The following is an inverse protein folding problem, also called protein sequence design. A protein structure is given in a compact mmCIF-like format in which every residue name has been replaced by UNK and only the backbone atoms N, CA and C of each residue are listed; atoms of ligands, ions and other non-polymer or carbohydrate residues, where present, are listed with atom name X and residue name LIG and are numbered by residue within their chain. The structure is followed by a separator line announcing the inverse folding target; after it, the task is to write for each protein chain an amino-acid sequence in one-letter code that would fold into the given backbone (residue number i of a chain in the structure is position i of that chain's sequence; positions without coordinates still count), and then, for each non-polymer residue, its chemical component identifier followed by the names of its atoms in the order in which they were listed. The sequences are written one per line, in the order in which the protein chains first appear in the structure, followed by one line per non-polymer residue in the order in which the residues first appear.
data_IF_663159225646
#
_entry.id   IF_663159225646
#
_cell.length_a   1.000
_cell.length_b   1.000
_cell.length_c   1.000
_cell.angle_alpha   90.00
_cell.angle_beta   90.00
_cell.angle_gamma   90.00
#
_symmetry.space_group_name_H-M   'P 1'
#
loop_
_entity.id
_entity.type
_entity.pdbx_description
1 polymer ?
#
# COMPACT_ATOMS: atom_id res chain seq x y z
N UNK A 1 4.35 -6.02 26.15
CA UNK A 1 4.94 -7.00 25.30
C UNK A 1 4.11 -6.63 23.97
N UNK A 2 4.91 -5.78 22.70
CA UNK A 2 3.93 -5.36 21.89
C UNK A 2 4.03 -6.37 20.90
N UNK A 3 3.27 -7.35 20.37
CA UNK A 3 3.08 -8.18 19.61
C UNK A 3 3.39 -7.57 18.15
N UNK A 4 4.54 -7.87 17.36
CA UNK A 4 5.03 -7.62 16.26
C UNK A 4 4.02 -8.46 15.31
N UNK A 5 2.85 -7.65 14.40
CA UNK A 5 2.37 -7.74 13.69
C UNK A 5 3.05 -8.08 12.50
N UNK A 6 3.42 -9.82 12.46
CA UNK A 6 4.09 -10.19 11.32
C UNK A 6 2.90 -10.14 10.18
N UNK A 7 3.00 -8.84 9.08
CA UNK A 7 2.47 -8.71 8.11
C UNK A 7 2.78 -9.75 6.55
N UNK A 8 2.67 -10.66 7.00
CA UNK A 8 3.40 -12.04 5.94
C UNK A 8 2.09 -12.34 4.93
N UNK A 9 2.27 -11.05 4.49
CA UNK A 9 0.94 -11.06 3.05
C UNK A 9 1.66 -11.96 2.22
N UNK A 10 1.58 -12.79 1.59
CA UNK A 10 1.37 -13.80 0.11
C UNK A 10 1.42 -12.82 -0.98
N UNK A 11 1.96 -11.69 -1.63
CA UNK A 11 1.71 -10.99 -2.93
C UNK A 11 1.78 -12.30 -4.10
N UNK A 12 0.60 -12.17 -4.61
CA UNK A 12 0.39 -13.57 -5.92
C UNK A 12 0.90 -12.06 -7.04
N UNK A 13 2.00 -12.51 -7.60
CA UNK A 13 2.70 -11.99 -8.84
C UNK A 13 1.53 -12.80 -10.18
N UNK A 14 1.12 -12.21 -10.44
CA UNK A 14 1.13 -13.37 -12.22
C UNK A 14 2.01 -12.74 -12.50
N UNK A 15 2.64 -13.61 -13.29
CA UNK A 15 3.65 -13.59 -14.25
C UNK A 15 2.71 -12.69 -15.92
N UNK A 16 3.75 -11.52 -15.88
CA UNK A 16 3.36 -10.63 -16.76
C UNK A 16 3.29 -11.25 -18.31
N UNK A 17 2.00 -12.01 -18.61
CA UNK A 17 1.22 -11.80 -19.72
C UNK A 17 -0.19 -12.93 -19.36
N UNK A 18 -0.69 -11.64 -19.16
CA UNK A 18 -1.98 -10.80 -19.48
C UNK A 18 -3.53 -11.56 -19.44
N UNK A 19 -3.16 -13.08 -18.84
CA UNK A 19 -4.50 -13.76 -18.44
C UNK A 19 -4.28 -14.85 -17.59
N UNK A 20 -4.86 -15.23 -16.15
CA UNK A 20 -5.05 -15.79 -15.40
C UNK A 20 -4.61 -17.20 -16.02
N UNK A 21 -3.71 -18.23 -15.34
CA UNK A 21 -3.03 -19.47 -15.53
C UNK A 21 -4.22 -20.57 -15.88
N UNK A 22 -5.37 -20.74 -17.39
CA UNK A 22 -6.36 -21.12 -17.86
C UNK A 22 -5.82 -22.48 -18.07
N UNK A 23 -6.34 -23.66 -17.11
CA UNK A 23 -5.61 -25.04 -17.44
C UNK A 23 -7.39 -25.77 -17.32
N UNK A 24 -6.61 -26.97 -18.29
CA UNK A 24 -7.48 -28.08 -18.99
C UNK A 24 -7.38 -29.15 -18.05
N UNK A 25 -9.26 -29.60 -17.52
CA UNK A 25 -9.28 -30.13 -16.50
C UNK A 25 -9.51 -31.64 -17.36
N UNK A 26 -8.59 -32.82 -17.06
CA UNK A 26 -8.69 -34.23 -17.98
C UNK A 26 -10.37 -34.49 -17.73
N UNK A 27 -10.64 -35.34 -19.17
CA UNK A 27 -11.90 -36.01 -18.63
C UNK A 27 -11.78 -36.72 -17.74
N UNK A 28 -13.40 -36.62 -16.86
CA UNK A 28 -13.61 -37.84 -16.08
C UNK A 28 -13.14 -37.47 -14.73
N UNK A 29 -12.25 -36.30 -14.43
CA UNK A 29 -11.87 -35.60 -12.91
C UNK A 29 -12.79 -34.69 -12.83
N UNK A 30 -13.34 -34.93 -11.85
CA UNK A 30 -14.22 -33.18 -11.44
C UNK A 30 -13.62 -32.58 -10.32
N UNK A 31 -13.97 -31.25 -10.76
CA UNK A 31 -12.61 -30.16 -9.86
C UNK A 31 -13.95 -29.06 -9.15
N UNK A 32 -13.78 -28.66 -8.14
CA UNK A 32 -14.36 -27.93 -7.40
C UNK A 32 -13.98 -26.38 -7.23
N UNK A 33 -14.61 -25.15 -7.27
CA UNK A 33 -14.44 -23.78 -7.41
C UNK A 33 -14.09 -23.54 -5.74
N UNK A 34 -13.11 -23.20 -5.46
CA UNK A 34 -12.82 -22.77 -4.18
C UNK A 34 -13.22 -21.57 -3.73
N UNK A 35 -14.30 -20.40 -4.60
CA UNK A 35 -14.75 -19.60 -4.13
C UNK A 35 -15.90 -19.82 -4.08
N UNK A 36 -16.72 -20.51 -5.03
CA UNK A 36 -18.71 -20.86 -4.66
C UNK A 36 -19.10 -21.95 -4.76
N UNK A 37 -17.67 -22.97 -3.96
CA UNK A 37 -17.59 -24.66 -3.73
C UNK A 37 -18.70 -25.27 -4.78
N UNK A 38 -19.21 -24.87 -6.38
CA UNK A 38 -19.79 -25.15 -6.87
C UNK A 38 -18.52 -26.00 -7.83
N UNK A 39 -19.11 -27.11 -8.69
CA UNK A 39 -18.50 -27.93 -9.37
C UNK A 39 -18.18 -27.23 -10.54
N UNK A 40 -16.93 -27.46 -10.94
CA UNK A 40 -16.20 -26.81 -12.40
C UNK A 40 -16.70 -27.56 -13.39
N UNK A 41 -17.78 -27.34 -14.11
CA UNK A 41 -18.30 -27.98 -15.71
C UNK A 41 -17.39 -27.60 -16.80
N UNK A 42 -16.36 -28.40 -17.09
CA UNK A 42 -16.11 -27.95 -18.68
C UNK A 42 -14.34 -28.15 -18.57
N UNK A 43 -13.73 -28.25 -19.88
CA UNK A 43 -12.56 -28.49 -19.68
C UNK A 43 -11.42 -27.30 -19.59
N UNK A 44 -11.98 -26.36 -18.80
CA UNK A 44 -11.70 -24.91 -18.24
C UNK A 44 -11.44 -24.68 -17.10
N UNK A 45 -10.35 -24.46 -16.14
CA UNK A 45 -10.15 -23.44 -14.91
C UNK A 45 -8.73 -22.83 -14.95
N UNK A 46 -9.54 -22.02 -13.67
CA UNK A 46 -8.34 -20.82 -13.31
C UNK A 46 -7.70 -21.90 -12.61
N UNK A 47 -6.28 -22.36 -12.13
CA UNK A 47 -5.17 -22.64 -11.17
C UNK A 47 -4.61 -21.76 -10.63
N UNK A 48 -5.20 -21.42 -9.44
CA UNK A 48 -4.79 -20.26 -8.40
C UNK A 48 -4.00 -20.83 -6.95
N UNK A 49 -2.46 -20.79 -7.34
CA UNK A 49 -2.11 -21.02 -5.53
C UNK A 49 -2.72 -22.63 -5.11
N UNK A 50 -2.52 -23.69 -6.08
CA UNK A 50 -3.04 -25.19 -5.83
C UNK A 50 -4.70 -25.19 -6.40
N UNK A 51 -5.50 -24.17 -5.63
CA UNK A 51 -6.78 -23.77 -5.97
C UNK A 51 -7.21 -23.90 -7.05
N UNK A 52 -8.54 -24.36 -7.42
CA UNK A 52 -8.98 -24.46 -8.70
C UNK A 52 -10.51 -23.26 -8.78
N UNK A 53 -10.50 -22.35 -9.63
CA UNK A 53 -12.05 -21.27 -9.68
C UNK A 53 -12.16 -21.28 -11.15
N UNK A 54 -13.69 -21.07 -10.94
CA UNK A 54 -14.35 -20.71 -12.54
C UNK A 54 -13.59 -19.52 -12.89
N UNK A 55 -13.82 -19.46 -14.35
CA UNK A 55 -13.00 -17.67 -14.78
C UNK A 55 -14.14 -16.80 -14.42
N UNK A 56 -15.03 -16.57 -13.90
CA UNK A 56 -16.36 -15.50 -13.50
C UNK A 56 -16.18 -15.41 -11.49
N UNK A 57 -15.40 -16.94 -11.15
CA UNK A 57 -14.75 -16.59 -9.95
C UNK A 57 -13.65 -16.10 -9.06
N UNK A 58 -12.99 -15.86 -10.41
CA UNK A 58 -12.13 -15.23 -10.26
C UNK A 58 -11.56 -13.60 -10.41
N UNK A 59 -12.65 -13.19 -9.40
CA UNK A 59 -12.96 -11.74 -8.82
C UNK A 59 -12.53 -10.74 -7.22
N UNK A 60 -12.53 -9.59 -7.49
CA UNK A 60 -12.02 -9.03 -5.89
C UNK A 60 -13.29 -9.41 -4.93
N UNK A 61 -12.83 -9.62 -3.88
CA UNK A 61 -14.07 -9.76 -2.53
C UNK A 61 -14.62 -8.57 -2.27
N UNK A 62 -13.54 -7.59 -2.74
CA UNK A 62 -14.28 -6.36 -2.10
C UNK A 62 -15.78 -5.69 -3.40
N UNK A 63 -14.66 -5.18 -4.43
CA UNK A 63 -15.41 -4.89 -5.31
C UNK A 63 -16.12 -5.48 -6.58
N UNK A 64 -15.73 -7.33 -6.19
CA UNK A 64 -16.47 -7.93 -7.41
C UNK A 64 -15.98 -7.59 -9.00
N UNK A 65 -14.73 -6.98 -8.91
CA UNK A 65 -14.17 -6.57 -10.53
C UNK A 65 -13.30 -7.85 -11.09
N UNK A 66 -13.31 -8.17 -12.10
CA UNK A 66 -12.24 -9.10 -12.04
C UNK A 66 -10.92 -8.89 -11.97
N UNK A 67 -10.25 -10.06 -11.40
CA UNK A 67 -8.71 -10.07 -11.16
C UNK A 67 -8.33 -10.95 -12.65
N UNK A 68 -7.87 -9.82 -13.54
CA UNK A 68 -7.04 -10.42 -14.37
C UNK A 68 -5.85 -10.24 -14.40
N UNK A 69 -4.68 -9.33 -13.56
CA UNK A 69 -3.71 -8.84 -13.63
C UNK A 69 -3.18 -9.34 -12.28
N UNK A 70 -2.89 -8.42 -11.17
CA UNK A 70 -2.37 -8.55 -10.11
C UNK A 70 -3.46 -8.80 -8.92
N UNK A 71 -3.21 -9.22 -8.21
CA UNK A 71 -4.33 -9.29 -7.12
C UNK A 71 -3.22 -9.71 -5.27
N UNK A 72 -3.77 -9.02 -4.17
CA UNK A 72 -3.54 -9.89 -3.15
C UNK A 72 -4.46 -10.54 -2.60
N UNK A 73 -3.64 -11.37 -1.85
CA UNK A 73 -4.70 -12.40 -1.08
C UNK A 73 -4.31 -12.27 0.64
N UNK A 74 -5.32 -12.09 0.88
CA UNK A 74 -5.47 -12.07 2.62
C UNK A 74 -6.12 -13.02 3.21
N UNK A 75 -5.62 -14.09 3.85
CA UNK A 75 -6.55 -15.39 4.28
C UNK A 75 -6.93 -16.14 3.25
N UNK A 76 -8.72 -16.04 3.02
CA UNK A 76 -9.14 -16.96 1.79
C UNK A 76 -9.64 -16.01 0.65
N UNK A 77 -8.95 -14.41 0.76
CA UNK A 77 -10.11 -13.55 0.12
C UNK A 77 -9.10 -13.34 -0.71
N UNK A 78 -9.71 -12.49 -2.06
CA UNK A 78 -8.55 -12.24 -2.93
C UNK A 78 -9.00 -10.67 -3.60
N UNK A 79 -7.95 -9.77 -3.23
CA UNK A 79 -8.11 -8.24 -3.70
C UNK A 79 -7.74 -7.79 -4.78
N UNK A 80 -7.75 -6.96 -5.45
CA UNK A 80 -7.25 -5.97 -6.42
C UNK A 80 -6.34 -5.21 -5.53
N UNK A 81 -5.26 -4.61 -5.96
CA UNK A 81 -4.17 -3.77 -6.11
C UNK A 81 -5.29 -2.12 -5.05
N UNK A 82 -6.22 -1.58 -5.84
CA UNK A 82 -6.96 -0.64 -4.80
C UNK A 82 -7.78 -1.04 -4.11
N UNK A 83 -8.06 -1.96 -3.82
CA UNK A 83 -8.92 -2.63 -2.68
C UNK A 83 -7.98 -2.98 -1.42
N UNK A 84 -7.31 -3.73 -2.30
CA UNK A 84 -6.02 -3.80 -1.00
C UNK A 84 -5.46 -3.12 -0.49
N UNK A 85 -5.14 -1.67 -1.09
CA UNK A 85 -4.11 -0.74 -0.56
C UNK A 85 -4.88 0.13 0.38
N UNK A 86 -6.29 0.31 0.09
CA UNK A 86 -7.49 1.22 0.74
C UNK A 86 -7.68 0.50 2.54
N UNK A 87 -8.20 -1.34 2.17
CA UNK A 87 -8.24 -1.93 3.14
C UNK A 87 -6.75 -2.24 4.36
N UNK A 88 -5.93 -2.28 4.11
CA UNK A 88 -5.16 -3.17 4.82
C UNK A 88 -3.35 -2.42 4.87
N UNK A 89 -3.15 -1.25 4.04
CA UNK A 89 -2.32 -0.29 3.92
C UNK A 89 -2.11 0.28 5.21
N UNK A 90 -1.08 0.76 5.99
CA UNK A 90 -1.37 1.46 7.01
C UNK A 90 -1.23 3.46 6.26
N UNK A 91 -2.32 4.43 6.88
CA UNK A 91 -2.07 4.98 7.00
C UNK A 91 -1.22 6.60 6.57
N UNK A 92 -1.11 7.44 5.39
CA UNK A 92 0.21 8.39 5.95
C UNK A 92 -0.39 9.45 6.83
N UNK A 93 0.21 9.77 8.26
CA UNK A 93 0.06 10.79 9.23
C UNK A 93 -0.19 11.82 8.32
N UNK A 94 -0.04 12.40 7.53
CA UNK A 94 0.05 13.66 6.95
C UNK A 94 -1.18 14.02 5.78
N UNK A 95 -1.39 12.96 5.08
CA UNK A 95 -2.55 13.27 4.08
C UNK A 95 -3.58 11.92 4.01
N UNK A 96 -3.20 10.88 5.30
CA UNK A 96 -4.91 10.23 5.17
C UNK A 96 -4.44 9.26 4.00
N UNK A 97 -3.75 8.88 3.39
CA UNK A 97 -3.86 8.10 2.27
C UNK A 97 -2.90 7.01 2.62
N UNK A 98 -3.69 5.52 2.28
CA UNK A 98 -2.38 4.40 2.20
C UNK A 98 -1.11 4.73 1.97
N UNK A 99 -0.29 4.21 2.50
CA UNK A 99 1.67 4.02 2.47
C UNK A 99 1.85 2.88 1.89
N UNK A 100 2.50 2.61 0.58
CA UNK A 100 3.06 1.55 0.09
C UNK A 100 4.42 1.42 0.98
N UNK A 101 5.15 0.12 1.09
CA UNK A 101 6.15 -0.39 1.58
C UNK A 101 7.16 0.63 1.05
N UNK A 102 7.45 0.99 -0.11
CA UNK A 102 8.66 1.54 -0.70
C UNK A 102 8.58 2.89 -0.95
N UNK A 103 7.69 3.61 -0.95
CA UNK A 103 7.00 4.90 -0.50
C UNK A 103 7.52 5.72 1.19
N UNK A 104 7.01 4.70 1.60
CA UNK A 104 6.92 5.21 3.46
C UNK A 104 8.59 5.46 4.04
N UNK A 105 7.94 6.44 4.72
CA UNK A 105 9.52 6.77 5.87
C UNK A 105 8.47 7.32 7.09
N UNK A 106 9.35 6.52 8.58
CA UNK A 106 9.05 7.17 9.78
C UNK A 106 9.79 8.34 9.71
N UNK A 107 8.83 9.05 10.49
CA UNK A 107 9.38 10.15 11.09
C UNK A 107 8.09 10.52 12.30
N UNK A 108 8.92 10.92 13.46
CA UNK A 108 8.93 11.20 14.88
C UNK A 108 7.31 9.45 15.72
N UNK A 109 7.77 8.42 14.48
CA UNK A 109 7.23 7.36 15.17
C UNK A 109 5.74 6.89 14.13
N UNK A 110 5.78 8.24 13.23
CA UNK A 110 4.24 8.16 12.46
C UNK A 110 4.97 7.88 11.44
N UNK A 111 4.42 7.11 10.55
CA UNK A 111 4.66 6.68 9.18
C UNK A 111 4.34 7.73 7.90
N UNK A 112 4.86 8.31 6.94
CA UNK A 112 4.27 8.79 6.33
C UNK A 112 5.00 9.02 4.76
N UNK A 113 4.43 9.13 3.72
CA UNK A 113 4.81 9.13 2.30
C UNK A 113 6.17 10.33 1.76
N UNK A 114 7.51 9.28 1.53
CA UNK A 114 8.40 10.20 1.26
C UNK A 114 8.31 11.57 0.57
N UNK A 115 6.92 11.62 -0.24
CA UNK A 115 6.10 12.68 -1.13
C UNK A 115 5.94 13.70 -0.32
N UNK A 116 5.33 13.51 0.70
CA UNK A 116 5.09 14.02 1.88
C UNK A 116 5.86 14.56 2.91
N UNK A 117 6.83 14.16 3.06
CA UNK A 117 7.68 15.34 3.30
C UNK A 117 8.67 16.27 2.46
N UNK A 118 7.53 17.31 1.95
CA UNK A 118 8.16 18.78 1.43
C UNK A 118 8.38 19.81 1.87
N UNK A 119 9.23 20.35 1.64
CA UNK A 119 9.72 22.00 2.47
C UNK A 119 8.19 22.56 1.71
N UNK A 120 7.76 23.62 2.33
CA UNK A 120 6.51 24.48 2.61
C UNK A 120 6.89 25.82 1.88
N UNK A 121 8.37 25.47 1.64
CA UNK A 121 8.53 27.05 0.63
C UNK A 121 8.63 26.67 -0.53
N UNK A 122 9.59 26.13 -1.00
CA UNK A 122 10.24 25.62 -2.33
C UNK A 122 9.30 24.60 -2.91
N UNK A 123 8.71 23.65 -1.82
CA UNK A 123 8.05 22.54 -2.36
C UNK A 123 8.72 21.32 -2.58
N UNK A 124 10.12 21.82 -2.46
CA UNK A 124 10.82 20.65 -2.62
C UNK A 124 10.88 19.01 -1.97
N UNK A 125 11.15 17.99 -2.05
CA UNK A 125 10.82 16.72 -1.35
C UNK A 125 12.66 16.49 -0.54
N UNK A 126 12.05 16.26 0.46
CA UNK A 126 13.19 16.29 1.61
C UNK A 126 12.92 15.29 3.01
N UNK A 127 13.05 14.14 1.87
CA UNK A 127 12.55 13.03 3.48
C UNK A 127 13.66 12.95 4.88
N UNK A 128 15.18 13.01 3.77
CA UNK A 128 15.98 12.46 4.52
C UNK A 128 16.88 13.93 5.43
N UNK A 129 16.38 14.94 4.98
CA UNK A 129 17.14 16.07 5.58
C UNK A 129 16.33 17.16 5.63
N UNK A 130 15.25 17.54 6.50
CA UNK A 130 14.43 18.74 6.65
C UNK A 130 14.18 19.19 8.76
N UNK A 131 14.00 20.51 8.38
CA UNK A 131 13.16 21.36 9.54
C UNK A 131 12.05 20.63 9.62
N UNK A 132 11.54 20.65 10.94
CA UNK A 132 10.34 20.75 11.63
C UNK A 132 9.63 21.67 12.41
N UNK A 133 8.57 22.38 11.92
CA UNK A 133 8.47 24.05 12.58
C UNK A 133 6.80 24.05 12.28
N UNK A 134 5.90 23.78 13.26
CA UNK A 134 4.66 23.57 13.45
C UNK A 134 4.10 22.34 12.63
N UNK A 135 4.69 21.37 12.75
CA UNK A 135 4.21 19.95 12.04
C UNK A 135 4.51 20.59 10.44
N UNK A 136 5.49 21.67 10.49
CA UNK A 136 5.75 21.96 8.58
C UNK A 136 7.14 21.90 8.76
N UNK A 137 7.45 20.70 6.89
CA UNK A 137 8.54 20.84 6.81
C UNK A 137 9.33 21.53 5.89
N UNK A 138 10.84 22.10 6.43
CA UNK A 138 11.89 22.76 5.47
C UNK A 138 12.95 22.35 4.90
N UNK A 139 13.40 22.32 3.79
CA UNK A 139 14.61 22.44 3.77
C UNK A 139 15.73 23.49 4.55
N UNK A 140 17.11 23.12 4.56
CA UNK A 140 17.84 24.07 5.21
C UNK A 140 18.11 25.69 4.48
N UNK A 141 17.59 25.91 3.35
CA UNK A 141 17.48 26.87 2.84
C UNK A 141 16.43 27.94 3.10
N UNK A 142 15.75 27.18 3.05
CA UNK A 142 14.20 27.93 3.81
C UNK A 142 14.05 27.95 4.81
N UNK A 143 14.08 27.01 5.91
CA UNK A 143 14.33 27.48 7.27
C UNK A 143 15.41 28.49 7.75
N UNK A 144 16.24 28.68 7.27
CA UNK A 144 17.68 29.83 7.55
C UNK A 144 16.77 30.99 7.60
N UNK A 145 15.98 31.48 5.92
CA UNK A 145 15.77 32.52 5.52
C UNK A 145 14.62 32.53 6.25
N UNK A 146 13.93 32.07 6.92
CA UNK A 146 12.53 32.44 7.86
C UNK A 146 13.22 33.33 8.87
N UNK A 147 14.31 32.95 9.47
CA UNK A 147 15.00 33.75 10.52
C UNK A 147 15.40 34.94 10.27
N UNK A 148 15.17 35.33 8.76
CA UNK A 148 16.38 36.57 8.35
C UNK A 148 15.05 37.56 7.93
N UNK A 149 13.72 37.03 8.16
CA UNK A 149 12.69 37.91 7.91
C UNK A 149 12.20 38.00 9.23
N UNK A 150 13.01 38.84 10.25
CA UNK A 150 12.41 39.57 11.84
C UNK A 150 12.17 40.97 11.00
N UNK A 151 11.31 41.11 10.86
CA UNK A 151 10.54 42.41 11.22
C UNK A 151 10.42 42.08 12.94
N UNK A 152 11.49 43.58 13.47
CA UNK A 152 11.27 43.84 14.79
C UNK A 152 10.33 43.00 15.55
N UNK A 153 9.98 41.73 16.44
CA UNK A 153 9.46 41.77 17.23
C UNK A 153 10.01 40.73 18.32
N UNK A 154 10.72 41.24 19.65
CA UNK A 154 11.18 40.01 20.62
C UNK A 154 10.90 38.88 20.70
N UNK A 155 10.98 37.70 20.85
CA UNK A 155 11.21 37.12 22.24
C UNK A 155 11.40 35.49 21.88
N UNK A 156 12.27 34.81 22.77
CA UNK A 156 12.86 33.85 23.58
C UNK A 156 13.28 32.62 21.98
N UNK A 157 14.20 32.52 22.29
CA UNK A 157 15.25 31.56 22.15
C UNK A 157 14.64 30.30 23.28
N UNK A 158 13.98 29.01 23.10
CA UNK A 158 14.19 27.65 23.89
C UNK A 158 15.02 26.67 23.01
N UNK A 159 16.24 26.71 23.64
CA UNK A 159 17.46 25.56 22.87
C UNK A 159 17.42 24.28 24.05
N UNK A 160 16.07 23.95 24.11
CA UNK A 160 16.29 22.61 25.63
C UNK A 160 15.61 21.24 25.13
N UNK A 161 15.54 20.06 24.79
CA UNK A 161 14.52 19.16 24.51
C UNK A 161 15.93 17.96 23.76
N UNK A 162 16.82 17.30 24.32
CA UNK A 162 17.56 16.24 24.37
C UNK A 162 16.80 15.15 24.45
#
# INVERSE_FOLDING_TARGET
MAEKNDHNFSVNEVPAKETLCQVKIPPGSVQYCSMCGGKIFGLKAVLDNGKFYHECCMVCNNCIQPLNTEYRTVGNGRYCSLCYSDMYLPLCAKCDLPVKQEEGVLIYGCLQHSSCIQCEICKEIIPNSFYNKNDMYFCRECYQNTGNNKTDDEDSFDPENL
#
